data_IF_108914944757
#
_entry.id   IF_108914944757
#
_cell.length_a   1.000
_cell.length_b   1.000
_cell.length_c   1.000
_cell.angle_alpha   90.00
_cell.angle_beta   90.00
_cell.angle_gamma   90.00
#
_symmetry.space_group_name_H-M   'P 1'
#
loop_
_entity.id
_entity.type
_entity.pdbx_description
1 polymer ?
#
# COMPACT_ATOMS: atom_id res chain seq x y z
N UNK A 1 13.25 -7.93 -12.74
CA UNK A 1 14.07 -6.74 -13.03
C UNK A 1 14.75 -6.81 -11.62
N UNK A 2 16.44 -6.69 -11.63
CA UNK A 2 17.65 -6.56 -10.48
C UNK A 2 17.99 -5.26 -10.17
N UNK A 3 17.67 -4.03 -9.35
CA UNK A 3 18.36 -3.10 -9.25
C UNK A 3 19.17 -2.64 -7.80
N UNK A 4 20.44 -2.27 -8.57
CA UNK A 4 21.13 -2.17 -7.24
C UNK A 4 21.31 -0.73 -6.57
N UNK A 5 21.55 -0.47 -5.41
CA UNK A 5 21.29 0.93 -4.48
C UNK A 5 22.00 0.66 -3.07
N UNK A 6 23.39 1.70 -3.28
CA UNK A 6 24.37 1.74 -1.98
C UNK A 6 23.82 2.48 -0.64
N UNK A 7 23.83 1.48 0.20
CA UNK A 7 23.42 2.62 1.27
C UNK A 7 24.42 3.46 1.75
N UNK A 8 23.71 4.87 1.92
CA UNK A 8 24.49 5.79 2.26
C UNK A 8 24.17 6.10 3.63
N UNK A 9 25.22 7.25 4.41
CA UNK A 9 24.64 8.05 5.45
C UNK A 9 23.79 9.30 5.46
N UNK A 10 22.65 9.35 6.29
CA UNK A 10 21.96 10.56 6.10
C UNK A 10 21.98 11.11 7.10
N UNK A 11 22.59 11.93 7.93
CA UNK A 11 22.92 12.31 9.54
C UNK A 11 23.21 11.22 10.41
N UNK A 12 22.68 10.59 11.32
CA UNK A 12 22.80 9.44 12.54
C UNK A 12 22.04 8.72 12.02
N UNK A 13 21.22 8.67 10.42
CA UNK A 13 20.91 7.27 10.19
C UNK A 13 21.40 6.42 8.32
N UNK A 14 20.73 5.49 8.22
CA UNK A 14 21.43 4.90 6.77
C UNK A 14 20.32 4.47 6.14
N UNK A 15 20.58 5.05 4.80
CA UNK A 15 19.02 5.49 3.89
C UNK A 15 19.87 4.58 2.39
N UNK A 16 18.64 4.41 1.92
CA UNK A 16 19.20 3.58 0.68
C UNK A 16 18.06 4.49 -0.17
N UNK A 17 18.10 4.83 -1.52
CA UNK A 17 17.16 5.42 -2.44
C UNK A 17 15.83 4.24 -2.73
N UNK A 18 14.83 4.75 -3.00
CA UNK A 18 13.82 3.67 -3.77
C UNK A 18 13.86 3.88 -4.83
N UNK A 19 14.41 3.15 -5.93
CA UNK A 19 14.16 3.12 -7.41
C UNK A 19 12.50 3.40 -7.89
N UNK A 20 12.55 4.23 -8.93
CA UNK A 20 10.99 4.97 -9.05
C UNK A 20 10.02 3.82 -9.77
N UNK A 21 10.51 2.80 -9.93
CA UNK A 21 9.94 1.67 -11.02
C UNK A 21 9.68 0.84 -9.67
N UNK A 22 10.17 1.13 -8.51
CA UNK A 22 9.77 0.13 -7.40
C UNK A 22 8.71 1.05 -6.66
N UNK A 23 8.99 2.03 -6.86
CA UNK A 23 7.82 3.66 -6.04
C UNK A 23 6.28 3.19 -6.62
N UNK A 24 6.58 3.24 -8.23
CA UNK A 24 5.27 2.93 -8.93
C UNK A 24 4.53 1.28 -8.86
N UNK A 25 5.58 0.63 -8.68
CA UNK A 25 4.73 -0.60 -8.31
C UNK A 25 4.26 -0.92 -7.14
N UNK A 26 4.72 0.08 -5.73
CA UNK A 26 4.14 -0.29 -4.33
C UNK A 26 2.65 0.84 -4.33
N UNK A 27 2.58 1.75 -5.54
CA UNK A 27 1.95 3.17 -5.15
C UNK A 27 2.41 3.34 -4.31
N UNK A 28 2.99 3.96 -3.99
CA UNK A 28 3.56 5.00 -2.72
C UNK A 28 4.13 6.39 -3.25
N UNK A 29 3.60 7.20 -2.04
CA UNK A 29 4.40 8.41 -2.35
C UNK A 29 5.02 9.03 -1.21
N UNK A 30 5.44 10.28 -1.60
CA UNK A 30 6.16 10.74 -0.95
C UNK A 30 5.45 11.17 0.71
N UNK A 31 5.85 11.10 2.06
CA UNK A 31 4.51 10.82 3.02
C UNK A 31 4.12 9.56 3.13
N UNK A 32 4.50 8.72 2.39
CA UNK A 32 3.79 6.95 3.05
C UNK A 32 4.69 6.27 3.92
N UNK A 33 4.14 5.92 4.67
CA UNK A 33 4.41 4.69 5.39
C UNK A 33 4.93 3.11 4.99
N UNK A 34 6.29 2.57 4.45
CA UNK A 34 6.76 1.55 4.85
C UNK A 34 6.55 0.44 5.63
N UNK A 35 6.45 -0.47 5.44
CA UNK A 35 6.63 -1.35 6.68
C UNK A 35 7.79 -2.72 6.07
N UNK A 36 8.48 -2.53 6.78
CA UNK A 36 10.01 -3.60 6.85
C UNK A 36 9.70 -4.87 7.14
N UNK A 37 9.25 -6.08 6.56
CA UNK A 37 9.74 -7.58 7.04
C UNK A 37 10.69 -7.87 6.85
N UNK A 38 11.04 -8.77 7.92
CA UNK A 38 12.32 -9.68 7.93
C UNK A 38 12.36 -10.55 8.76
N UNK A 39 12.38 -12.04 7.51
CA UNK A 39 12.41 -12.95 7.78
C UNK A 39 13.49 -13.95 6.75
N UNK A 40 13.90 -14.90 7.41
CA UNK A 40 14.94 -15.81 7.02
C UNK A 40 16.32 -14.92 6.34
N UNK A 41 16.45 -14.13 6.84
CA UNK A 41 17.88 -13.39 6.28
C UNK A 41 17.21 -12.03 5.05
N UNK A 42 16.14 -12.28 4.75
CA UNK A 42 15.39 -11.42 3.73
C UNK A 42 14.89 -9.85 3.88
N UNK A 43 14.78 -8.90 3.44
CA UNK A 43 13.62 -8.12 3.73
C UNK A 43 12.74 -7.97 2.90
N UNK A 44 11.76 -7.85 2.96
CA UNK A 44 10.03 -7.61 2.19
C UNK A 44 9.69 -6.12 2.78
N UNK A 45 9.53 -5.53 1.28
CA UNK A 45 8.98 -4.14 2.09
C UNK A 45 7.52 -3.94 1.37
N UNK A 46 6.28 -3.67 2.43
CA UNK A 46 5.17 -3.28 1.69
C UNK A 46 4.63 -1.96 2.18
N UNK A 47 3.31 -1.58 1.48
CA UNK A 47 3.22 0.21 1.55
C UNK A 47 2.18 -0.53 3.19
N UNK A 48 2.36 0.70 3.86
CA UNK A 48 1.51 0.58 4.97
C UNK A 48 0.43 1.14 4.89
N UNK A 49 -0.84 0.01 5.13
CA UNK A 49 -2.21 0.08 4.19
C UNK A 49 -2.98 0.15 5.69
N UNK A 50 -3.48 1.64 6.61
CA UNK A 50 -4.43 1.23 7.35
C UNK A 50 -5.37 0.34 7.10
N UNK A 51 -5.79 -0.63 7.79
CA UNK A 51 -6.27 -1.95 7.59
C UNK A 51 -7.98 -1.14 8.08
N UNK A 52 -8.10 -0.80 9.01
CA UNK A 52 -9.51 -0.47 9.35
C UNK A 52 -10.09 0.56 7.92
N UNK A 53 -8.79 1.71 7.19
CA UNK A 53 -9.39 2.19 6.37
C UNK A 53 -10.24 1.61 4.83
N UNK A 54 -9.25 0.67 4.88
CA UNK A 54 -9.44 -0.29 3.50
C UNK A 54 -10.26 -1.39 3.89
N UNK A 55 -10.81 -1.65 5.21
CA UNK A 55 -12.42 -2.19 5.43
C UNK A 55 -13.24 -1.12 5.46
N UNK A 56 -13.47 -0.60 5.71
CA UNK A 56 -14.30 1.00 5.90
C UNK A 56 -14.83 1.20 4.22
N UNK A 57 -13.84 1.03 3.69
CA UNK A 57 -13.87 1.37 2.14
C UNK A 57 -14.46 0.29 1.51
N UNK A 58 -14.78 -1.11 1.78
CA UNK A 58 -14.98 -2.59 0.92
C UNK A 58 -16.42 -2.34 1.22
N UNK A 59 -16.41 -2.14 3.14
CA UNK A 59 -17.67 -2.24 3.26
C UNK A 59 -18.86 -1.02 2.61
N UNK A 60 -18.29 -0.07 2.24
CA UNK A 60 -19.27 1.28 1.90
C UNK A 60 -19.51 0.55 0.54
N UNK A 61 -18.63 0.26 0.02
CA UNK A 61 -18.63 -0.58 -1.27
C UNK A 61 -19.71 -0.88 -1.62
N UNK A 62 -19.70 -2.45 -0.74
CA UNK A 62 -20.72 -3.44 -0.51
C UNK A 62 -22.07 -3.29 -0.50
N UNK A 63 -22.47 -2.04 0.30
CA UNK A 63 -23.48 -1.28 0.71
C UNK A 63 -23.53 -0.57 -0.34
N UNK A 64 -23.55 -0.22 -0.88
CA UNK A 64 -23.53 0.79 -2.15
C UNK A 64 -24.39 -0.42 -3.32
N UNK A 65 -23.23 -1.11 -3.63
CA UNK A 65 -23.79 -2.24 -4.29
C UNK A 65 -25.57 -2.87 -4.45
N UNK A 66 -25.49 -3.30 -2.82
CA UNK A 66 -26.65 -3.78 -2.24
C UNK A 66 -28.12 -2.72 -2.54
N UNK A 67 -27.46 -1.61 -1.96
CA UNK A 67 -28.28 -0.20 -2.01
C UNK A 67 -29.23 -0.01 -3.88
N UNK A 68 -28.00 -0.32 -4.54
CA UNK A 68 -28.50 -0.16 -6.23
C UNK A 68 -29.48 -1.33 -6.52
N UNK A 69 -28.66 -2.67 -5.85
CA UNK A 69 -30.03 -4.32 -6.47
C UNK A 69 -30.83 -3.91 -5.79
N UNK A 70 -30.96 -3.19 -4.20
CA UNK A 70 -32.70 -3.03 -3.94
C UNK A 70 -33.73 -2.19 -4.53
N UNK A 71 -32.98 -1.19 -5.18
CA UNK A 71 -34.06 0.28 -5.90
C UNK A 71 -34.39 -0.52 -7.12
N UNK A 72 -32.98 -1.22 -7.81
CA UNK A 72 -33.72 -2.15 -8.90
C UNK A 72 -34.98 -2.50 -8.55
N UNK A 73 -35.24 -3.43 -7.65
CA UNK A 73 -36.56 -4.40 -6.95
C UNK A 73 -37.20 -3.30 -7.27
N UNK A 74 -37.55 -2.10 -6.14
CA UNK A 74 -38.76 -1.30 -6.17
C UNK A 74 -39.16 -0.44 -6.80
N UNK A 75 -38.20 -0.37 -8.53
CA UNK A 75 -38.92 0.27 -9.52
C UNK A 75 -39.46 -0.97 -10.46
N UNK A 76 -39.79 -1.95 -9.91
CA UNK A 76 -40.58 -2.92 -10.69
C UNK A 76 -41.86 -3.49 -10.17
#
# INVERSE_FOLDING_TARGET
MVTTRKLRRAGNSSVVSVPTEVIAALGVTNGDNLKFNIEDNKVTIEKEVNEDEEFFKLLDETFTEYNQALRKLVDI
#
